data_IF_199158953211
#
_entry.id   IF_199158953211
#
_cell.length_a   1.000
_cell.length_b   1.000
_cell.length_c   1.000
_cell.angle_alpha   90.00
_cell.angle_beta   90.00
_cell.angle_gamma   90.00
#
_symmetry.space_group_name_H-M   'P 1'
#
loop_
_entity.id
_entity.type
_entity.pdbx_description
1 polymer ?
#
# COMPACT_ATOMS: atom_id res chain seq x y z
N UNK A 1 -11.24 -8.90 -14.21
CA UNK A 1 -10.07 -8.03 -14.66
C UNK A 1 -8.72 -8.08 -14.19
N UNK A 2 -8.11 -7.92 -13.00
CA UNK A 2 -6.58 -7.22 -12.59
C UNK A 2 -5.97 -8.75 -12.79
N UNK A 3 -6.59 -9.79 -12.55
CA UNK A 3 -6.39 -11.08 -12.40
C UNK A 3 -6.02 -11.32 -13.97
N UNK A 4 -6.50 -11.48 -14.67
CA UNK A 4 -6.55 -11.38 -16.63
C UNK A 4 -5.70 -10.15 -17.23
N UNK A 5 -5.46 -9.00 -16.40
CA UNK A 5 -4.31 -8.31 -16.93
C UNK A 5 -2.87 -9.16 -16.72
N UNK A 6 -2.74 -9.55 -14.99
CA UNK A 6 -1.23 -10.29 -14.76
C UNK A 6 -0.77 -11.51 -15.57
N UNK A 7 -2.22 -12.25 -15.89
CA UNK A 7 -1.89 -13.56 -17.01
C UNK A 7 -1.63 -12.94 -18.55
N UNK A 8 -2.02 -12.23 -18.90
CA UNK A 8 -1.76 -11.88 -20.46
C UNK A 8 -0.61 -10.56 -20.58
N UNK A 9 -0.26 -10.22 -19.48
CA UNK A 9 0.74 -9.86 -19.50
C UNK A 9 2.29 -11.19 -19.26
N UNK A 10 1.86 -12.09 -18.44
CA UNK A 10 2.50 -13.60 -18.02
C UNK A 10 2.56 -14.47 -19.19
N UNK A 11 1.47 -14.51 -20.07
CA UNK A 11 2.02 -14.85 -21.72
C UNK A 11 2.40 -14.22 -22.76
N UNK A 12 2.46 -13.12 -22.75
CA UNK A 12 3.46 -12.08 -23.29
C UNK A 12 5.05 -12.60 -23.58
N UNK A 13 5.16 -12.58 -21.97
CA UNK A 13 6.32 -12.84 -21.67
C UNK A 13 6.89 -14.19 -21.92
N UNK A 14 6.51 -15.05 -21.78
CA UNK A 14 6.54 -16.38 -22.30
C UNK A 14 6.59 -16.38 -24.04
N UNK A 15 5.78 -15.56 -24.86
CA UNK A 15 5.98 -15.48 -26.17
C UNK A 15 7.26 -14.65 -26.41
N UNK A 16 7.59 -13.46 -25.93
CA UNK A 16 8.95 -13.04 -25.92
C UNK A 16 10.51 -13.56 -25.62
N UNK A 17 10.27 -15.22 -24.83
CA UNK A 17 11.35 -16.04 -24.81
C UNK A 17 11.54 -16.12 -23.26
N UNK A 18 10.37 -15.63 -22.11
CA UNK A 18 10.98 -15.13 -20.98
C UNK A 18 10.09 -16.73 -20.33
N UNK A 19 11.12 -17.50 -18.85
CA UNK A 19 10.74 -18.53 -18.29
C UNK A 19 9.84 -17.85 -17.26
N UNK A 20 8.90 -18.16 -17.12
CA UNK A 20 7.25 -17.96 -16.17
C UNK A 20 7.00 -18.69 -15.55
N UNK A 21 6.82 -18.56 -13.99
CA UNK A 21 6.21 -19.28 -13.38
C UNK A 21 5.32 -18.89 -12.31
N UNK A 22 4.53 -19.42 -11.87
CA UNK A 22 3.17 -18.82 -10.46
C UNK A 22 3.99 -19.08 -9.64
N UNK A 23 4.60 -17.50 -8.48
CA UNK A 23 5.05 -17.70 -7.04
C UNK A 23 4.58 -16.73 -6.45
N UNK A 24 4.49 -17.09 -5.11
CA UNK A 24 4.26 -16.32 -3.98
C UNK A 24 5.56 -16.03 -3.75
N UNK A 25 5.88 -14.35 -3.37
CA UNK A 25 7.02 -13.73 -2.61
C UNK A 25 6.69 -14.51 -1.02
N UNK A 26 6.97 -14.98 0.23
CA UNK A 26 7.19 -15.25 1.35
C UNK A 26 7.00 -14.05 2.18
N UNK A 27 6.19 -13.43 2.00
CA UNK A 27 5.98 -11.92 2.51
C UNK A 27 4.46 -11.95 3.35
N UNK A 28 4.51 -11.72 4.75
CA UNK A 28 3.14 -12.04 5.51
C UNK A 28 2.22 -10.63 4.94
N UNK A 29 1.08 -10.64 4.31
CA UNK A 29 0.02 -9.55 3.93
C UNK A 29 -0.27 -8.80 5.07
N UNK A 30 -0.69 -9.81 6.27
CA UNK A 30 -1.33 -9.08 7.37
C UNK A 30 0.04 -8.17 8.54
N UNK A 31 1.26 -8.96 8.38
CA UNK A 31 2.21 -8.09 8.51
C UNK A 31 2.72 -6.31 8.02
N UNK A 32 2.34 -6.57 6.44
CA UNK A 32 2.38 -5.73 5.65
C UNK A 32 1.55 -4.36 5.97
N UNK A 33 0.48 -5.05 6.27
CA UNK A 33 -1.04 -4.02 6.80
C UNK A 33 -0.78 -3.27 7.80
N UNK A 34 -0.45 -4.01 8.81
CA UNK A 34 0.27 -3.24 9.76
C UNK A 34 0.96 -2.87 10.04
N UNK A 35 2.46 -3.08 9.57
CA UNK A 35 3.23 -1.90 9.10
C UNK A 35 3.08 -0.40 8.84
N UNK A 36 1.87 -0.90 7.52
CA UNK A 36 1.43 0.59 7.15
C UNK A 36 0.80 1.11 7.59
N UNK A 37 -0.39 0.74 8.10
CA UNK A 37 -1.59 1.21 9.51
C UNK A 37 -0.40 2.43 10.29
N UNK A 38 0.68 1.68 10.96
CA UNK A 38 1.55 2.28 12.18
C UNK A 38 2.60 3.14 11.36
N UNK A 39 2.94 3.14 9.99
CA UNK A 39 3.85 4.46 9.76
C UNK A 39 2.89 5.64 9.27
N UNK A 40 1.70 5.27 8.36
CA UNK A 40 0.70 6.26 8.71
C UNK A 40 0.19 6.61 9.61
N UNK A 41 -0.49 5.98 10.62
CA UNK A 41 -0.55 7.02 12.01
C UNK A 41 0.50 7.86 12.77
N UNK A 42 1.58 7.50 12.66
CA UNK A 42 2.61 7.84 13.27
C UNK A 42 3.17 8.74 12.25
N UNK A 43 2.96 8.68 11.33
CA UNK A 43 3.49 10.33 10.60
C UNK A 43 2.68 11.01 10.43
N UNK A 44 1.16 10.81 10.23
CA UNK A 44 0.47 11.26 10.46
C UNK A 44 0.18 12.70 11.34
N UNK A 45 0.45 11.70 12.70
CA UNK A 45 0.37 12.66 14.03
C UNK A 45 1.33 13.49 13.98
N UNK A 46 2.75 12.88 13.87
CA UNK A 46 4.13 14.12 13.44
C UNK A 46 3.75 15.07 12.59
N UNK A 47 2.89 15.21 11.45
CA UNK A 47 2.98 15.88 10.55
C UNK A 47 2.01 16.83 10.88
N UNK A 48 1.00 17.03 11.07
CA UNK A 48 0.11 17.45 12.21
C UNK A 48 0.39 18.74 13.74
N UNK A 49 1.63 17.94 14.28
CA UNK A 49 1.95 18.62 15.03
C UNK A 49 2.94 19.28 14.66
N UNK A 50 3.77 19.12 14.00
CA UNK A 50 5.38 20.31 13.31
C UNK A 50 4.33 21.28 12.23
N UNK A 51 2.99 21.21 11.93
CA UNK A 51 2.14 22.23 11.59
C UNK A 51 1.20 23.08 12.29
N UNK A 52 0.87 22.33 13.52
CA UNK A 52 0.58 23.46 14.74
C UNK A 52 1.64 24.08 14.98
N UNK A 53 2.87 23.61 15.38
CA UNK A 53 3.63 24.19 15.91
C UNK A 53 3.97 25.30 15.01
N UNK A 54 4.18 25.32 13.59
CA UNK A 54 4.69 26.33 12.45
C UNK A 54 3.26 27.03 12.48
N UNK A 55 2.10 27.03 13.05
CA UNK A 55 1.01 27.80 13.13
C UNK A 55 1.12 28.78 14.23
N UNK A 56 1.77 27.87 15.04
CA UNK A 56 1.72 28.63 16.98
C UNK A 56 0.42 28.80 17.31
N UNK A 57 -0.65 27.90 16.98
CA UNK A 57 -1.45 27.17 17.23
C UNK A 57 -1.92 25.81 17.28
N UNK A 58 -2.65 25.24 17.88
CA UNK A 58 -2.75 23.79 17.27
C UNK A 58 -4.26 24.07 16.00
N UNK A 59 -4.09 22.82 15.05
CA UNK A 59 -5.06 22.63 13.82
C UNK A 59 -6.16 21.88 14.45
N UNK A 60 -7.40 23.12 13.63
CA UNK A 60 -8.99 23.29 14.11
C UNK A 60 -9.55 21.90 13.47
N UNK A 61 -10.74 21.37 14.14
CA UNK A 61 -11.71 20.81 13.72
C UNK A 61 -12.33 21.87 12.21
N UNK A 62 -12.15 20.38 11.26
CA UNK A 62 -12.62 21.26 9.74
C UNK A 62 -11.56 21.94 9.19
N UNK A 63 -10.52 21.47 9.57
CA UNK A 63 -9.49 21.97 8.95
C UNK A 63 -8.67 20.89 8.47
N UNK A 64 -8.69 19.61 8.47
CA UNK A 64 -8.50 18.83 7.77
C UNK A 64 -9.34 17.93 7.96
N UNK A 65 -9.25 16.40 6.85
CA UNK A 65 -10.01 15.44 6.96
C UNK A 65 -10.46 15.00 7.43
N UNK A 66 -11.90 14.33 8.56
CA UNK A 66 -12.11 13.55 9.22
C UNK A 66 -11.04 11.83 9.56
N UNK A 67 -11.23 11.61 8.24
CA UNK A 67 -10.10 10.41 8.58
C UNK A 67 -8.04 10.83 8.74
N UNK A 68 -8.00 11.89 8.21
CA UNK A 68 -6.63 12.50 8.94
C UNK A 68 -6.57 12.96 10.06
N UNK A 69 -7.50 13.18 10.58
CA UNK A 69 -7.57 13.51 12.26
C UNK A 69 -7.66 12.06 13.21
N UNK A 70 -8.28 11.23 12.51
CA UNK A 70 -8.53 9.91 13.32
C UNK A 70 -7.02 9.33 13.10
N UNK A 71 -6.74 9.30 12.44
CA UNK A 71 -5.07 8.54 12.32
C UNK A 71 -4.27 9.05 13.17
N UNK A 72 -4.42 10.59 12.90
CA UNK A 72 -3.62 11.57 13.79
C UNK A 72 -3.74 11.02 15.18
N UNK A 73 -4.70 11.12 15.58
CA UNK A 73 -5.02 10.81 17.16
C UNK A 73 -4.78 9.42 17.61
N UNK A 74 -4.99 8.06 16.51
CA UNK A 74 -4.23 6.78 16.74
C UNK A 74 -2.72 6.89 16.91
N UNK A 75 -2.17 8.13 15.60
CA UNK A 75 -0.35 8.11 15.81
C UNK A 75 -0.30 8.93 17.37
N UNK A 76 -0.75 9.88 17.79
CA UNK A 76 -0.30 10.29 19.06
C UNK A 76 -0.58 8.77 20.05
N UNK A 77 -1.62 7.65 20.47
CA UNK A 77 -1.56 6.63 20.70
C UNK A 77 -0.50 5.99 21.01
N UNK A 78 0.31 5.60 19.96
CA UNK A 78 1.41 5.31 19.73
C UNK A 78 2.56 5.42 20.51
N UNK A 79 3.26 4.24 21.41
CA UNK A 79 4.70 4.41 22.28
C UNK A 79 5.69 4.46 21.04
N UNK A 80 6.74 4.99 21.86
CA UNK A 80 8.15 4.81 20.79
C UNK A 80 8.62 3.14 21.02
N UNK A 81 7.97 2.13 21.86
CA UNK A 81 8.44 0.99 22.33
C UNK A 81 7.60 0.42 21.08
N UNK A 82 6.09 0.72 21.02
CA UNK A 82 5.34 -0.31 19.75
C UNK A 82 6.22 0.36 18.38
N UNK A 83 6.11 1.37 17.87
CA UNK A 83 6.89 1.71 17.13
C UNK A 83 8.46 0.84 16.73
N UNK A 84 9.06 0.45 17.49
CA UNK A 84 10.48 0.05 18.01
C UNK A 84 10.15 -1.36 17.69
N UNK A 85 8.69 -1.89 17.89
CA UNK A 85 8.33 -3.40 17.91
C UNK A 85 8.30 -3.84 16.22
N UNK A 86 7.65 -2.59 15.69
CA UNK A 86 6.67 -2.81 14.82
C UNK A 86 8.31 -2.92 13.17
N UNK A 87 9.26 -2.04 13.74
CA UNK A 87 10.55 -1.87 12.33
C UNK A 87 10.83 -3.03 12.33
N UNK A 88 11.43 -4.62 12.98
CA UNK A 88 11.99 -5.54 12.86
C UNK A 88 11.01 -6.18 11.73
N UNK A 89 9.99 -6.63 11.52
CA UNK A 89 8.71 -6.72 10.51
C UNK A 89 8.75 -6.07 8.85
N UNK A 90 9.52 -4.44 9.02
CA UNK A 90 9.68 -4.04 7.61
C UNK A 90 10.90 -4.94 7.47
N UNK A 91 11.94 -4.75 8.04
CA UNK A 91 13.08 -5.27 7.80
C UNK A 91 13.54 -6.74 7.48
N UNK A 92 12.09 -7.26 7.95
CA UNK A 92 12.65 -8.61 7.66
C UNK A 92 11.73 -8.73 6.06
N UNK A 93 10.19 -7.84 5.85
CA UNK A 93 9.76 -8.19 4.74
C UNK A 93 11.31 -7.50 3.58
N UNK A 94 12.29 -6.62 3.71
CA UNK A 94 13.19 -6.33 3.32
C UNK A 94 14.30 -7.83 2.92
N UNK A 95 14.59 -8.36 3.34
CA UNK A 95 15.39 -9.59 3.40
C UNK A 95 14.85 -10.85 2.68
N UNK A 96 12.98 -11.12 3.05
CA UNK A 96 12.22 -12.12 2.44
C UNK A 96 12.26 -11.89 0.72
N UNK A 97 11.86 -10.23 0.39
CA UNK A 97 11.92 -10.40 -0.97
C UNK A 97 13.27 -10.13 -1.62
N UNK A 98 14.48 -9.98 -0.68
CA UNK A 98 15.74 -10.13 -1.32
C UNK A 98 15.61 -11.57 -1.58
N UNK A 99 15.67 -12.36 -0.87
CA UNK A 99 16.04 -13.93 -0.68
C UNK A 99 15.02 -14.34 -2.14
N UNK A 100 13.43 -13.53 -2.37
CA UNK A 100 13.07 -13.82 -3.22
C UNK A 100 13.39 -13.77 -4.70
N UNK A 101 14.31 -13.07 -4.69
CA UNK A 101 15.20 -12.25 -6.09
C UNK A 101 16.22 -12.82 -5.68
N UNK A 102 16.62 -13.88 -5.61
CA UNK A 102 17.68 -15.12 -5.54
C UNK A 102 17.26 -16.15 -7.10
N UNK A 103 16.34 -16.26 -6.57
CA UNK A 103 15.57 -17.23 -7.70
C UNK A 103 15.12 -16.67 -8.52
N UNK A 104 14.16 -15.31 -8.85
CA UNK A 104 13.74 -14.37 -9.43
C UNK A 104 14.38 -13.35 -9.84
N UNK A 105 14.05 -12.88 -11.12
CA UNK A 105 14.18 -11.43 -11.31
C UNK A 105 13.52 -10.60 -11.75
N UNK A 106 12.04 -10.66 -11.50
CA UNK A 106 11.31 -10.03 -11.85
C UNK A 106 9.65 -10.70 -11.28
N UNK A 107 8.82 -9.83 -10.29
CA UNK A 107 7.76 -10.05 -9.76
C UNK A 107 7.12 -9.38 -10.66
N UNK A 108 5.86 -10.02 -11.64
CA UNK A 108 4.70 -9.91 -12.06
C UNK A 108 3.22 -9.98 -11.40
N UNK A 109 3.01 -8.47 -11.09
CA UNK A 109 1.12 -8.82 -10.19
C UNK A 109 0.52 -7.18 -11.34
N UNK A 110 -0.97 -7.67 -11.08
CA UNK A 110 -1.66 -6.35 -11.39
C UNK A 110 -0.75 -5.64 -10.23
N UNK A 111 -0.78 -4.11 -10.93
CA UNK A 111 -0.83 -3.23 -9.89
C UNK A 111 -1.28 -2.56 -8.73
N UNK A 112 -3.06 -2.83 -8.97
CA UNK A 112 -4.21 -2.75 -7.74
C UNK A 112 -5.12 -3.82 -7.62
N UNK A 113 -5.62 -3.82 -6.58
CA UNK A 113 -6.58 -5.37 -6.58
C UNK A 113 -7.79 -5.20 -7.01
N UNK A 114 -8.16 -4.30 -7.80
CA UNK A 114 -9.69 -3.91 -8.53
C UNK A 114 -9.33 -3.04 -9.26
N UNK A 115 -10.01 -2.60 -10.23
CA UNK A 115 -10.09 -1.45 -11.32
C UNK A 115 -10.33 -0.60 -10.63
N UNK A 116 -10.62 1.37 -11.22
CA UNK A 116 -10.68 2.36 -10.70
C UNK A 116 -12.14 2.14 -10.03
N UNK A 117 -12.09 2.75 -8.64
CA UNK A 117 -13.00 2.11 -7.82
C UNK A 117 -13.91 3.99 -8.16
N UNK A 118 -15.28 3.35 -7.37
CA UNK A 118 -15.92 4.31 -8.30
C UNK A 118 -16.07 5.63 -7.48
N UNK A 119 -16.37 6.86 -7.60
CA UNK A 119 -16.64 7.98 -6.54
C UNK A 119 -17.13 7.65 -5.37
N UNK A 120 -17.00 8.09 -4.37
CA UNK A 120 -17.07 7.89 -2.86
C UNK A 120 -17.30 6.78 -2.04
N UNK A 121 -15.90 5.57 -2.67
CA UNK A 121 -15.53 4.42 -2.37
C UNK A 121 -14.59 4.88 -1.00
N UNK A 122 -14.29 6.18 -1.90
CA UNK A 122 -12.61 6.20 -0.89
C UNK A 122 -13.09 7.81 -0.35
N UNK A 123 -14.05 7.63 1.17
CA UNK A 123 -14.32 9.19 1.67
C UNK A 123 -13.35 9.72 2.93
N UNK A 124 -13.09 10.69 2.50
CA UNK A 124 -12.12 11.40 3.56
C UNK A 124 -12.93 11.97 4.74
N UNK A 125 -14.34 12.32 4.72
CA UNK A 125 -14.91 12.74 5.83
C UNK A 125 -15.84 11.77 6.65
N UNK A 126 -15.51 10.64 6.15
CA UNK A 126 -16.16 9.56 6.92
C UNK A 126 -15.66 8.93 8.37
N UNK A 127 -16.28 9.11 9.38
CA UNK A 127 -16.00 8.71 10.51
C UNK A 127 -15.60 7.16 11.64
N UNK A 128 -15.14 6.39 10.45
CA UNK A 128 -15.04 5.41 10.61
C UNK A 128 -13.27 4.73 9.72
N UNK A 129 -12.31 5.37 10.78
CA UNK A 129 -11.15 4.96 10.06
C UNK A 129 -10.29 3.26 9.94
N UNK A 130 -11.16 2.51 10.53
CA UNK A 130 -10.93 0.86 10.16
C UNK A 130 -11.85 0.54 8.44
N UNK A 131 -12.77 1.28 8.67
CA UNK A 131 -13.82 0.68 7.44
C UNK A 131 -12.51 1.64 5.97
N UNK A 132 -12.34 3.04 6.64
CA UNK A 132 -11.52 3.51 5.36
C UNK A 132 -10.02 2.69 5.01
N UNK A 133 -9.60 2.17 6.22
CA UNK A 133 -8.28 1.65 5.93
C UNK A 133 -8.11 0.21 4.96
N UNK A 134 -9.29 -0.33 5.68
CA UNK A 134 -10.31 -1.79 4.70
C UNK A 134 -9.88 -1.48 3.25
N UNK A 135 -10.81 -0.51 3.44
CA UNK A 135 -11.07 -0.51 1.48
C UNK A 135 -9.76 -0.38 1.02
N UNK A 136 -9.00 0.64 1.48
CA UNK A 136 -7.23 1.42 1.32
C UNK A 136 -6.71 0.42 0.98
N UNK A 137 -6.53 -0.50 1.81
CA UNK A 137 -5.34 -1.35 2.10
C UNK A 137 -5.65 -2.77 1.23
N UNK A 138 -7.21 -3.24 0.98
CA UNK A 138 -7.84 -3.84 -0.05
C UNK A 138 -7.42 -3.48 -1.34
N UNK A 139 -7.73 -2.38 -1.72
CA UNK A 139 -7.20 -2.17 -3.19
C UNK A 139 -5.86 -1.87 -3.59
N UNK A 140 -4.71 -1.52 -2.34
CA UNK A 140 -3.76 -1.03 -2.89
C UNK A 140 -3.18 -2.81 -2.08
N UNK A 141 -3.41 -3.92 -2.16
CA UNK A 141 -3.10 -4.98 -1.55
C UNK A 141 -1.36 -5.63 -2.36
N UNK A 142 -1.10 -5.41 -3.41
CA UNK A 142 0.27 -5.51 -4.21
C UNK A 142 1.12 -4.43 -3.84
N UNK A 143 1.12 -3.32 -3.36
CA UNK A 143 1.95 -2.30 -3.69
C UNK A 143 2.66 -1.87 -1.88
N UNK A 144 2.18 -2.55 -0.99
CA UNK A 144 2.84 -1.82 0.08
C UNK A 144 4.39 -2.81 0.49
N UNK A 145 4.35 -3.82 0.33
CA UNK A 145 5.69 -5.45 -0.19
C UNK A 145 6.81 -4.27 -0.79
N UNK A 146 6.45 -3.38 -1.79
CA UNK A 146 7.68 -2.65 -2.10
C UNK A 146 8.09 -1.51 -1.80
N UNK A 147 7.41 -1.07 -1.26
CA UNK A 147 7.38 0.54 0.01
C UNK A 147 8.11 -0.04 1.32
N UNK A 148 7.86 -1.56 1.64
CA UNK A 148 8.26 -1.54 2.77
C UNK A 148 9.56 -2.88 2.53
N UNK A 149 10.09 -3.49 1.13
CA UNK A 149 10.75 -3.78 1.07
C UNK A 149 12.22 -2.89 0.49
N UNK A 150 11.66 -1.71 -0.43
CA UNK A 150 12.72 -0.84 -1.02
C UNK A 150 13.11 -1.31 -2.27
N UNK A 151 12.31 -2.75 -2.72
CA UNK A 151 12.58 -3.12 -4.10
C UNK A 151 11.85 -2.35 -5.37
N UNK A 152 13.00 -2.04 -6.05
CA UNK A 152 11.67 -1.03 -7.77
C UNK A 152 10.94 -1.57 -7.97
N UNK A 153 10.04 -0.87 -8.20
CA UNK A 153 8.75 -1.08 -9.08
C UNK A 153 8.20 -0.41 -9.78
N UNK A 154 7.67 -0.48 -10.94
CA UNK A 154 6.92 0.06 -12.06
C UNK A 154 5.20 -0.57 -12.81
N UNK A 155 4.50 0.31 -12.80
CA UNK A 155 3.16 0.17 -13.48
C UNK A 155 3.11 0.85 -14.63
N UNK A 156 2.57 -0.45 -15.90
CA UNK A 156 2.89 -0.44 -17.06
C UNK A 156 1.10 -0.47 -17.49
N UNK A 157 0.36 0.34 -18.25
CA UNK A 157 -0.72 0.48 -18.52
C UNK A 157 -1.01 -0.30 -20.00
N UNK A 158 -1.19 -1.42 -19.49
CA UNK A 158 -0.85 -2.94 -20.58
C UNK A 158 -2.12 -3.69 -20.83
N UNK A 159 -3.57 -2.96 -19.80
CA UNK A 159 -4.72 -3.66 -20.23
C UNK A 159 -5.84 -2.60 -19.91
N UNK A 160 -7.00 -2.95 -20.26
CA UNK A 160 -8.20 -2.47 -20.13
C UNK A 160 -9.52 -2.95 -20.04
N UNK A 161 -10.09 -2.73 -18.84
CA UNK A 161 -11.30 -3.63 -18.60
C UNK A 161 -12.51 -3.04 -19.55
N UNK A 162 -13.39 -3.93 -19.75
CA UNK A 162 -14.40 -3.86 -21.09
C UNK A 162 -15.53 -2.14 -20.74
N UNK A 163 -15.39 -1.88 -19.97
CA UNK A 163 -15.93 -0.29 -19.32
C UNK A 163 -14.89 0.60 -20.02
N UNK A 164 -13.42 0.21 -20.46
CA UNK A 164 -12.30 1.14 -20.98
C UNK A 164 -11.90 1.84 -19.55
N UNK A 165 -11.81 1.39 -18.80
CA UNK A 165 -11.22 1.76 -17.28
C UNK A 165 -9.06 1.07 -17.37
N UNK A 166 -8.50 1.79 -17.40
CA UNK A 166 -7.33 1.26 -17.17
C UNK A 166 -6.85 0.11 -16.38
N UNK A 167 -6.28 -1.00 -16.48
CA UNK A 167 -5.66 -1.74 -15.08
C UNK A 167 -4.18 -1.76 -15.61
N UNK A 168 -3.51 -1.50 -14.18
CA UNK A 168 -2.02 -1.53 -14.57
C UNK A 168 -1.47 -2.86 -14.37
N UNK A 169 -0.31 -3.04 -14.87
CA UNK A 169 0.41 -4.42 -13.92
C UNK A 169 2.00 -3.60 -13.98
#
# INVERSE_FOLDING_TARGET
ECVAAAETVGRLLVDLGHEVSVATPPVSGAECKAAVRMVLAAHTANHLDARAAALGRPVRDGEVETITALAAEEGRRLSARDYAAALPAIHRTGRQMARFFDDYDVVVSPTLADPPLPLGAMDMMGDDLDAYLEVMLGHLAFTPVFNLSGCPAASVPLHWAPDRLPVGV
#
